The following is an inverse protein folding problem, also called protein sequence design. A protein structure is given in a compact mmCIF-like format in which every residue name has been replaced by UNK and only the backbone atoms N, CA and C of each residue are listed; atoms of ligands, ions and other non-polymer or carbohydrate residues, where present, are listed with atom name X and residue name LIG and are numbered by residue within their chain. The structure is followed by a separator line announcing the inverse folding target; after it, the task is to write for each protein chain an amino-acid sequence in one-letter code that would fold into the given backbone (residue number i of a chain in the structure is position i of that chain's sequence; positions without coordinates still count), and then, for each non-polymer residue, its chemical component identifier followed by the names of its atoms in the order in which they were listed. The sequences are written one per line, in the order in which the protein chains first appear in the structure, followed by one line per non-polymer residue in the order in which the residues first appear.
data_IF_915487087557
#
_entry.id   IF_915487087557
#
_cell.length_a   1.000
_cell.length_b   1.000
_cell.length_c   1.000
_cell.angle_alpha   90.00
_cell.angle_beta   90.00
_cell.angle_gamma   90.00
#
_symmetry.space_group_name_H-M   'P 1'
#
loop_
_entity.id
_entity.type
_entity.pdbx_description
1 polymer ?
#
# COMPACT_ATOMS: atom_id res chain seq x y z
N UNK A 1 -11.44 -9.74 11.23
CA UNK A 1 -11.94 -8.47 12.23
C UNK A 1 -11.62 -7.13 11.75
N UNK A 2 -12.13 -6.01 11.99
CA UNK A 2 -11.89 -4.57 11.69
C UNK A 2 -11.94 -3.96 12.42
N UNK A 3 -10.94 -3.04 12.49
CA UNK A 3 -10.39 -2.04 13.23
C UNK A 3 -10.70 -0.23 12.70
N UNK A 4 -10.76 1.02 13.62
CA UNK A 4 -10.96 1.61 12.57
C UNK A 4 -9.69 2.33 12.02
N UNK A 5 -9.68 3.31 11.31
CA UNK A 5 -8.43 3.65 10.67
C UNK A 5 -8.05 5.06 11.80
N UNK A 6 -6.65 5.34 11.84
CA UNK A 6 -5.97 6.35 12.99
C UNK A 6 -6.97 5.52 14.27
N UNK A 7 -7.08 4.57 14.64
CA UNK A 7 -7.85 4.30 16.53
C UNK A 7 -6.82 2.88 16.66
N UNK A 8 -5.63 3.55 17.51
CA UNK A 8 -4.49 2.97 17.79
C UNK A 8 -5.34 1.73 19.17
N UNK A 9 -6.09 2.74 19.91
CA UNK A 9 -6.58 2.06 21.45
C UNK A 9 -7.30 1.04 20.65
N UNK A 10 -8.43 1.21 19.83
CA UNK A 10 -9.19 -0.41 19.65
C UNK A 10 -8.24 -1.43 18.48
N UNK A 11 -7.35 -0.53 18.19
CA UNK A 11 -6.38 -1.41 17.35
C UNK A 11 -5.53 -2.18 17.79
N UNK A 12 -5.28 -1.55 19.24
CA UNK A 12 -4.36 -2.54 20.16
C UNK A 12 -4.55 -3.49 20.85
N UNK A 13 -6.15 -3.29 20.90
CA UNK A 13 -7.07 -4.11 22.04
C UNK A 13 -7.13 -5.22 21.21
N UNK A 14 -7.76 -5.29 19.74
CA UNK A 14 -7.99 -5.89 18.74
C UNK A 14 -7.28 -7.13 18.43
N UNK A 15 -5.68 -6.93 18.25
CA UNK A 15 -5.17 -7.19 17.77
C UNK A 15 -4.18 -8.10 19.68
N UNK A 16 -4.45 -7.59 20.45
CA UNK A 16 -3.97 -8.53 21.99
C UNK A 16 -5.45 -9.13 22.30
N UNK A 17 -6.59 -9.19 22.08
CA UNK A 17 -7.06 -9.87 22.10
C UNK A 17 -7.59 -11.52 21.39
N UNK A 18 -6.85 -11.59 19.84
CA UNK A 18 -7.27 -12.22 19.06
C UNK A 18 -5.80 -12.57 18.57
N UNK A 19 -4.55 -12.66 19.18
CA UNK A 19 -3.45 -12.28 18.69
C UNK A 19 -2.79 -13.93 18.31
N UNK A 20 -3.42 -15.13 18.82
CA UNK A 20 -3.43 -16.18 18.97
C UNK A 20 -3.97 -17.20 17.64
N UNK A 21 -4.84 -16.19 17.35
CA UNK A 21 -5.60 -16.66 15.58
C UNK A 21 -5.46 -15.61 14.65
N UNK A 22 -4.52 -14.49 14.83
CA UNK A 22 -4.14 -13.64 14.11
C UNK A 22 -2.94 -13.82 13.12
N UNK A 23 -3.28 -14.41 11.65
CA UNK A 23 -2.27 -14.50 11.03
C UNK A 23 -1.87 -13.45 10.25
N UNK A 24 -2.35 -12.34 9.92
CA UNK A 24 -1.70 -10.95 9.49
C UNK A 24 -2.84 -9.77 10.00
N UNK A 25 -2.47 -8.69 10.08
CA UNK A 25 -2.99 -6.95 9.37
C UNK A 25 -2.81 -6.77 7.99
N UNK A 26 -3.68 -6.43 7.35
CA UNK A 26 -4.07 -5.90 6.19
C UNK A 26 -4.17 -4.31 6.36
N UNK A 27 -2.78 -3.35 5.96
CA UNK A 27 -3.77 -1.98 5.81
C UNK A 27 -2.84 -1.55 4.50
N UNK A 28 -3.77 0.12 4.29
CA UNK A 28 -3.37 0.70 2.97
C UNK A 28 -2.42 1.84 4.43
N UNK A 29 -0.75 2.39 3.50
CA UNK A 29 -0.38 3.13 4.01
C UNK A 29 -1.34 4.26 3.85
N UNK A 30 -2.10 4.99 2.82
CA UNK A 30 -3.31 5.94 3.10
C UNK A 30 -4.27 5.52 2.97
N UNK A 31 -5.43 6.25 3.58
CA UNK A 31 -7.10 5.06 3.29
C UNK A 31 -6.95 6.10 1.87
N UNK A 32 -7.16 5.26 0.57
CA UNK A 32 -7.85 5.69 -0.62
C UNK A 32 -9.25 5.89 -0.37
N UNK A 33 -10.44 5.29 0.22
CA UNK A 33 -11.15 6.00 0.81
C UNK A 33 -11.50 7.13 1.51
N UNK A 34 -11.45 8.24 0.73
CA UNK A 34 -11.44 9.33 1.14
C UNK A 34 -9.74 10.01 1.53
N UNK A 35 -8.50 9.72 0.85
CA UNK A 35 -7.22 10.03 0.79
C UNK A 35 -6.78 10.78 2.06
N UNK A 36 -7.07 9.41 3.26
CA UNK A 36 -7.30 9.97 4.63
C UNK A 36 -5.64 9.50 5.01
N UNK A 37 -4.61 10.94 5.42
CA UNK A 37 -3.67 9.86 5.76
C UNK A 37 -3.54 9.42 7.03
N UNK A 38 -2.35 8.45 7.35
CA UNK A 38 -2.38 8.22 9.16
C UNK A 38 -1.68 9.10 9.91
N UNK A 39 -2.28 9.20 10.96
CA UNK A 39 -1.85 10.25 11.95
C UNK A 39 -0.51 9.68 12.43
N UNK A 40 0.23 10.26 12.61
CA UNK A 40 1.28 10.46 13.06
C UNK A 40 1.97 8.95 14.19
N UNK A 41 2.79 8.39 13.55
CA UNK A 41 3.06 7.17 14.16
C UNK A 41 2.43 6.12 14.17
N UNK A 42 1.24 6.19 13.72
CA UNK A 42 0.32 4.95 13.24
C UNK A 42 0.43 3.93 12.84
N UNK A 43 1.30 3.70 11.82
CA UNK A 43 1.93 2.50 10.61
C UNK A 43 3.01 2.31 11.78
N UNK A 44 4.01 3.15 12.42
CA UNK A 44 5.01 2.69 13.33
C UNK A 44 4.50 1.49 14.19
N UNK A 45 3.54 2.01 15.06
CA UNK A 45 2.98 1.36 15.54
C UNK A 45 1.97 0.05 15.50
N UNK A 46 1.79 0.26 14.11
CA UNK A 46 1.03 -1.06 13.54
C UNK A 46 2.36 -2.02 13.30
N UNK A 47 3.55 -1.51 12.98
CA UNK A 47 4.61 -2.42 12.77
C UNK A 47 5.38 -3.54 13.87
N UNK A 48 5.29 -2.28 14.94
CA UNK A 48 5.57 -2.96 16.39
C UNK A 48 4.58 -3.63 16.79
N UNK A 49 3.61 -3.60 16.76
CA UNK A 49 2.97 -4.50 17.69
C UNK A 49 2.82 -5.76 16.80
N UNK A 50 2.53 -6.04 15.33
CA UNK A 50 2.62 -7.04 14.52
C UNK A 50 4.11 -7.79 14.42
N UNK A 51 5.17 -7.23 15.03
CA UNK A 51 6.92 -7.35 15.58
C UNK A 51 6.36 -8.12 16.75
N UNK A 52 5.61 -7.28 17.54
CA UNK A 52 5.74 -8.66 18.97
C UNK A 52 4.79 -9.37 18.97
N UNK A 53 3.96 -9.68 18.52
CA UNK A 53 2.83 -11.02 17.99
C UNK A 53 3.83 -12.11 17.05
N UNK A 54 4.70 -11.93 16.39
CA UNK A 54 4.82 -12.58 15.27
C UNK A 54 3.77 -12.57 13.88
N UNK A 55 3.03 -11.44 14.11
CA UNK A 55 1.85 -11.25 13.21
C UNK A 55 2.57 -10.84 11.89
N UNK A 56 2.09 -10.92 10.71
CA UNK A 56 2.30 -10.37 9.21
C UNK A 56 1.93 -9.33 8.95
N UNK A 57 2.61 -8.38 8.92
CA UNK A 57 2.09 -6.78 8.15
C UNK A 57 2.09 -6.50 6.69
N UNK A 58 1.09 -6.73 6.20
CA UNK A 58 0.56 -6.50 4.75
C UNK A 58 0.39 -4.99 4.57
N UNK A 59 1.01 -4.59 3.57
CA UNK A 59 0.82 -3.11 3.42
C UNK A 59 -0.14 -3.50 1.89
N UNK A 60 -1.72 -2.26 1.55
CA UNK A 60 -2.56 -2.41 0.39
C UNK A 60 -1.77 -1.39 -0.38
N UNK A 61 -1.15 -1.59 -1.33
CA UNK A 61 -0.03 -0.23 -2.54
C UNK A 61 -0.71 -0.10 -3.62
N UNK A 62 -2.06 -0.87 -3.37
CA UNK A 62 -3.07 -0.62 -4.98
C UNK A 62 -3.33 0.53 -5.28
N UNK A 63 -3.38 1.40 -4.63
CA UNK A 63 -3.80 2.71 -4.76
C UNK A 63 -2.52 3.61 -4.59
N UNK A 64 -1.80 3.35 -3.54
CA UNK A 64 -0.47 4.38 -2.72
C UNK A 64 1.04 4.40 -2.92
N UNK A 65 0.89 3.22 -4.02
CA UNK A 65 2.49 2.74 -3.98
C UNK A 65 2.67 3.73 -5.32
N UNK A 66 2.61 4.99 -5.85
CA UNK A 66 2.81 6.21 -6.95
C UNK A 66 3.28 7.44 -6.02
N UNK A 67 2.77 7.44 -3.92
CA UNK A 67 3.04 8.54 -3.31
C UNK A 67 4.25 8.49 -3.07
N UNK A 68 5.72 7.73 -3.33
CA UNK A 68 6.97 7.81 -2.74
C UNK A 68 7.03 6.38 -4.02
N UNK A 69 8.93 5.87 -4.47
CA UNK A 69 9.57 5.05 -4.78
C UNK A 69 9.09 4.20 -4.54
N UNK A 70 9.37 3.63 -3.02
CA UNK A 70 9.05 2.42 -2.82
C UNK A 70 7.80 2.41 -2.13
N UNK A 71 6.43 3.20 -2.42
CA UNK A 71 5.56 3.13 -1.82
C UNK A 71 5.19 3.58 -0.24
N UNK A 72 4.28 3.39 0.39
CA UNK A 72 3.80 4.61 1.42
C UNK A 72 4.98 3.89 2.87
N UNK A 73 5.57 2.19 2.24
CA UNK A 73 6.55 1.81 3.41
C UNK A 73 7.84 2.82 3.49
N UNK A 74 8.48 3.25 1.91
CA UNK A 74 9.53 4.38 2.09
C UNK A 74 8.91 5.67 2.66
N UNK A 75 7.79 6.28 2.00
CA UNK A 75 6.82 7.29 2.69
C UNK A 75 6.78 7.72 3.89
N UNK A 76 6.89 6.65 4.99
CA UNK A 76 6.39 6.43 6.65
C UNK A 76 7.50 6.18 7.09
N UNK A 77 8.75 5.99 6.74
CA UNK A 77 9.49 4.92 7.06
C UNK A 77 9.19 3.50 8.17
N UNK A 78 8.37 2.49 6.93
CA UNK A 78 7.68 1.73 7.73
C UNK A 78 8.01 0.48 6.90
N UNK A 79 8.46 -0.52 7.47
CA UNK A 79 8.80 -2.02 6.19
C UNK A 79 7.73 -3.07 6.34
N UNK A 80 6.83 -3.13 5.36
CA UNK A 80 5.44 -4.16 5.93
C UNK A 80 6.41 -5.83 5.52
N UNK A 81 5.60 -6.56 5.73
CA UNK A 81 6.12 -7.75 5.45
C UNK A 81 5.97 -8.69 3.88
N UNK A 82 4.74 -7.65 3.98
CA UNK A 82 4.44 -8.28 2.34
C UNK A 82 3.52 -6.68 1.82
N UNK A 83 3.60 -6.68 0.43
CA UNK A 83 3.02 -5.63 -0.37
C UNK A 83 1.86 -6.37 -1.68
N UNK A 84 0.68 -5.62 -1.38
CA UNK A 84 0.22 -5.81 -2.87
C UNK A 84 -0.08 -4.73 -3.97
N UNK A 85 0.02 -4.70 -4.86
CA UNK A 85 -0.08 -4.29 -5.90
C UNK A 85 -0.94 -4.14 -7.17
N UNK A 86 -1.60 -2.96 -7.85
CA UNK A 86 -2.37 -3.24 -8.80
C UNK A 86 -2.58 -2.18 -9.51
N UNK A 87 -3.49 -1.95 -10.17
CA UNK A 87 -4.26 -1.18 -11.03
C UNK A 87 -3.13 -0.36 -11.79
N UNK A 88 -2.21 1.01 -11.65
CA UNK A 88 -1.30 1.43 -12.45
C UNK A 88 0.08 0.70 -12.84
N UNK A 89 0.18 -0.36 -12.10
CA UNK A 89 1.44 -1.04 -12.54
C UNK A 89 1.58 -1.88 -13.69
N UNK A 90 -0.05 -1.94 -13.48
CA UNK A 90 -0.25 -2.90 -15.08
C UNK A 90 -0.17 -2.21 -16.40
N UNK A 91 0.02 -0.87 -16.56
CA UNK A 91 -0.09 -0.63 -17.47
C UNK A 91 -0.89 -0.49 -18.38
N UNK A 92 -2.41 0.10 -18.28
CA UNK A 92 -3.25 -0.36 -18.79
C UNK A 92 -4.19 -1.86 -18.78
N UNK A 93 -3.40 -2.45 -18.82
CA UNK A 93 -3.55 -4.02 -18.53
C UNK A 93 -4.00 -4.49 -17.47
N UNK A 94 -4.59 -5.48 -16.75
CA UNK A 94 -4.85 -6.25 -15.86
C UNK A 94 -4.00 -7.17 -15.30
N UNK A 95 -3.34 -6.42 -14.32
CA UNK A 95 -2.21 -6.97 -13.24
C UNK A 95 -2.46 -6.69 -12.02
N UNK A 96 -2.35 -7.67 -11.34
CA UNK A 96 -1.86 -7.74 -9.62
C UNK A 96 -0.38 -8.61 -9.07
N UNK A 97 0.23 -7.58 -8.23
CA UNK A 97 1.52 -8.19 -7.77
C UNK A 97 1.54 -8.44 -6.16
N UNK A 98 2.43 -9.81 -6.12
CA UNK A 98 2.41 -9.59 -4.33
C UNK A 98 3.76 -9.71 -4.41
N UNK A 99 4.81 -8.80 -3.36
CA UNK A 99 5.61 -8.59 -3.10
C UNK A 99 6.24 -8.44 -1.58
N UNK A 100 7.70 -9.22 -1.18
CA UNK A 100 7.53 -9.03 0.16
C UNK A 100 9.13 -9.59 0.96
N UNK A 101 8.64 -10.21 2.19
CA UNK A 101 9.94 -10.71 2.79
C UNK A 101 10.03 -12.31 2.12
N UNK A 102 11.18 -12.75 1.84
CA UNK A 102 11.96 -13.62 1.02
C UNK A 102 11.24 -15.20 1.68
N UNK A 103 11.74 -15.19 2.89
CA UNK A 103 11.08 -16.47 3.79
C UNK A 103 8.93 -16.94 3.66
N UNK A 104 8.65 -15.62 2.98
CA UNK A 104 7.22 -15.83 2.99
C UNK A 104 7.09 -16.22 1.27
N UNK A 105 7.53 -15.58 0.54
CA UNK A 105 7.62 -15.43 -0.81
C UNK A 105 8.06 -16.36 -1.79
N UNK A 106 9.37 -17.46 -1.05
CA UNK A 106 9.23 -18.84 -1.39
C UNK A 106 8.59 -19.52 -1.38
N UNK A 107 7.39 -19.71 -0.48
CA UNK A 107 6.11 -20.62 -0.26
C UNK A 107 5.64 -20.48 -1.57
N UNK A 108 5.90 -19.73 -2.81
CA UNK A 108 5.11 -19.32 -4.12
C UNK A 108 6.06 -20.59 -4.58
N UNK A 109 7.63 -21.04 -4.76
CA UNK A 109 7.72 -21.63 -5.05
C UNK A 109 7.72 -22.98 -5.72
N UNK A 110 7.42 -23.55 -6.94
CA UNK A 110 7.47 -24.76 -6.97
C UNK A 110 8.51 -25.72 -6.38
N UNK A 111 9.50 -25.82 -5.93
CA UNK A 111 10.48 -26.35 -5.53
C UNK A 111 10.06 -26.70 -4.20
N UNK A 112 9.79 -25.81 -3.30
CA UNK A 112 8.82 -26.01 -2.05
C UNK A 112 8.39 -27.47 -1.46
N UNK A 113 8.31 -27.87 -0.56
CA UNK A 113 6.97 -29.08 -0.18
C UNK A 113 5.76 -28.17 0.38
N UNK A 114 5.52 -27.68 0.85
CA UNK A 114 4.54 -26.67 1.26
C UNK A 114 4.11 -25.02 0.19
N UNK A 115 3.20 -25.43 -0.61
CA UNK A 115 3.75 -24.46 -1.50
C UNK A 115 2.08 -23.44 -1.64
N UNK A 116 1.95 -22.62 -1.67
CA UNK A 116 0.77 -21.88 -2.03
C UNK A 116 0.61 -21.41 -3.34
N UNK A 117 -0.90 -21.63 -3.79
CA UNK A 117 -0.75 -21.86 -5.38
C UNK A 117 -1.30 -20.41 -5.71
N UNK A 118 -0.83 -19.55 -6.31
CA UNK A 118 -1.13 -18.33 -6.77
C UNK A 118 -2.01 -18.34 -8.09
N UNK A 119 -3.37 -18.91 -8.48
CA UNK A 119 -3.55 -19.36 -8.86
C UNK A 119 -5.14 -18.62 -9.47
N UNK A 120 -4.86 -17.19 -10.86
CA UNK A 120 -5.92 -16.33 -11.56
C UNK A 120 -6.24 -17.07 -13.01
N UNK A 121 -7.30 -16.53 -13.35
CA UNK A 121 -7.22 -16.42 -14.72
C UNK A 121 -6.30 -15.79 -15.41
N UNK A 122 -5.95 -14.59 -15.51
CA UNK A 122 -4.40 -13.60 -15.91
C UNK A 122 -3.47 -13.67 -15.13
N UNK A 123 -3.01 -15.14 -14.38
CA UNK A 123 -1.93 -15.28 -13.87
C UNK A 123 -0.58 -15.23 -14.96
N UNK A 124 -0.04 -14.55 -14.84
CA UNK A 124 1.49 -14.58 -15.78
C UNK A 124 1.14 -14.47 -17.44
N UNK A 125 0.10 -13.75 -17.87
CA UNK A 125 -0.46 -13.42 -19.08
C UNK A 125 0.90 -12.58 -19.85
N UNK A 126 1.11 -12.79 -20.75
CA UNK A 126 2.47 -12.18 -21.20
C UNK A 126 2.54 -10.90 -21.86
N UNK A 127 0.76 -10.34 -22.27
CA UNK A 127 0.61 -9.32 -22.32
C UNK A 127 0.81 -8.22 -21.53
N UNK A 128 0.45 -8.86 -20.03
CA UNK A 128 -0.04 -8.13 -18.93
C UNK A 128 1.62 -7.43 -18.30
N UNK A 129 2.20 -8.92 -18.27
CA UNK A 129 3.58 -8.50 -17.96
C UNK A 129 4.68 -7.85 -18.22
N UNK A 130 4.37 -7.45 -19.98
CA UNK A 130 5.16 -7.02 -20.68
C UNK A 130 4.85 -5.36 -20.23
N UNK A 131 3.46 -5.08 -20.54
CA UNK A 131 2.69 -3.68 -20.46
C UNK A 131 3.23 -3.21 -18.41
N UNK A 132 3.39 -4.10 -17.76
CA UNK A 132 3.49 -4.14 -16.61
C UNK A 132 5.15 -3.62 -16.40
N UNK A 133 6.19 -4.49 -16.99
CA UNK A 133 7.34 -4.56 -16.88
C UNK A 133 8.07 -2.84 -17.44
N UNK A 134 7.30 -2.47 -19.01
CA UNK A 134 7.18 -1.20 -19.35
C UNK A 134 6.80 0.08 -18.50
N UNK A 135 5.91 0.01 -17.98
CA UNK A 135 5.10 0.72 -16.99
C UNK A 135 6.15 1.34 -16.19
N UNK A 136 6.72 -0.16 -15.12
CA UNK A 136 7.65 0.07 -13.59
C UNK A 136 8.95 0.84 -14.40
N UNK A 137 9.36 0.27 -15.52
CA UNK A 137 10.84 0.51 -16.08
C UNK A 137 10.66 2.27 -16.39
N UNK A 138 9.43 2.95 -15.89
CA UNK A 138 9.29 4.67 -16.68
C UNK A 138 8.93 4.85 -15.16
N UNK A 139 8.46 4.50 -14.48
CA UNK A 139 8.20 4.77 -12.68
C UNK A 139 9.86 4.98 -12.09
N UNK A 140 10.31 5.88 -12.11
CA UNK A 140 11.97 6.45 -11.73
C UNK A 140 11.41 7.06 -10.50
N UNK A 141 12.06 7.35 -9.47
CA UNK A 141 12.24 8.46 -8.62
C UNK A 141 11.56 10.10 -9.02
N UNK A 142 12.47 10.19 -9.81
CA UNK A 142 11.86 11.30 -10.76
C UNK A 142 10.48 11.77 -11.05
N UNK A 143 10.09 10.56 -11.79
CA UNK A 143 9.32 10.44 -12.49
C UNK A 143 7.90 10.81 -11.50
N UNK A 144 8.02 10.08 -10.09
CA UNK A 144 6.91 10.07 -8.87
C UNK A 144 7.42 11.84 -8.45
N UNK A 145 8.51 11.88 -8.39
CA UNK A 145 8.41 13.11 -8.20
C UNK A 145 7.64 14.26 -8.66
N UNK A 146 7.55 14.29 -9.97
CA UNK A 146 7.06 15.23 -10.96
C UNK A 146 5.63 14.50 -11.10
N UNK A 147 5.27 13.70 -10.40
CA UNK A 147 3.46 13.30 -10.34
C UNK A 147 2.96 13.68 -9.53
N UNK A 148 3.63 13.98 -8.17
CA UNK A 148 3.50 14.58 -6.98
C UNK A 148 3.78 15.80 -6.78
N UNK A 149 4.52 16.42 -7.87
CA UNK A 149 4.39 18.05 -7.64
C UNK A 149 3.56 18.34 -8.70
N UNK A 150 2.52 18.08 -9.89
CA UNK A 150 1.82 18.11 -10.84
C UNK A 150 0.33 18.54 -9.65
N UNK A 151 0.51 17.44 -8.93
CA UNK A 151 -0.40 17.10 -7.61
C UNK A 151 -0.44 18.10 -6.57
N UNK A 152 0.53 18.70 -5.90
CA UNK A 152 0.50 19.81 -5.46
C UNK A 152 -0.16 20.89 -5.42
N UNK A 153 0.68 21.07 -7.56
CA UNK A 153 0.17 22.37 -8.30
C UNK A 153 -1.11 22.70 -8.02
N UNK A 154 -1.90 21.58 -8.57
CA UNK A 154 -3.24 21.33 -8.54
C UNK A 154 -4.28 21.42 -7.40
N UNK A 155 -3.79 21.00 -6.23
CA UNK A 155 -3.90 21.21 -4.61
C UNK A 155 -4.06 22.52 -4.33
N UNK A 156 -3.11 23.34 -4.77
CA UNK A 156 -2.59 24.56 -4.29
C UNK A 156 -3.61 25.85 -5.28
N UNK A 157 -3.69 24.99 -6.62
CA UNK A 157 -4.96 25.88 -7.62
C UNK A 157 -6.16 25.65 -7.09
N UNK A 158 -6.49 24.58 -6.28
CA UNK A 158 -8.01 24.02 -5.95
C UNK A 158 -8.20 25.24 -4.48
N UNK A 159 -7.40 25.05 -3.74
CA UNK A 159 -7.04 26.16 -2.04
C UNK A 159 -7.13 27.12 -2.53
N UNK A 160 -6.57 27.82 -3.50
CA UNK A 160 -6.18 29.28 -4.01
C UNK A 160 -8.37 29.60 -4.41
N UNK A 161 -8.61 28.97 -5.15
CA UNK A 161 -10.17 29.11 -6.09
C UNK A 161 -11.35 28.95 -4.62
N UNK A 162 -10.87 28.32 -3.72
CA UNK A 162 -11.96 27.96 -2.53
C UNK A 162 -11.84 29.03 -1.95
N UNK A 163 -10.50 30.08 -1.28
CA UNK A 163 -10.73 31.23 -0.84
C UNK A 163 -10.87 31.96 -1.31
N UNK A 164 -10.51 32.16 -2.64
CA UNK A 164 -11.44 33.76 -3.41
C UNK A 164 -12.81 33.43 -3.51
N UNK A 165 -13.12 32.43 -3.81
CA UNK A 165 -14.85 32.02 -3.38
C UNK A 165 -15.69 32.34 -2.78
N UNK A 166 -15.07 32.16 -1.40
CA UNK A 166 -15.30 32.07 0.38
C UNK A 166 -15.77 30.45 0.22
N UNK A 167 -15.72 29.49 -0.34
CA UNK A 167 -15.89 28.10 0.31
C UNK A 167 -15.77 26.95 0.93
N UNK A 168 -15.94 26.99 1.79
CA UNK A 168 -15.32 26.31 3.09
C UNK A 168 -14.81 24.71 2.55
N UNK A 169 -13.63 24.36 1.84
CA UNK A 169 -13.57 22.91 2.07
C UNK A 169 -11.59 23.00 1.79
N UNK A 170 -11.61 21.03 1.99
CA UNK A 170 -10.43 20.84 2.43
C UNK A 170 -10.12 20.20 0.75
N UNK A 171 -8.94 20.46 0.65
CA UNK A 171 -7.96 19.70 -0.10
C UNK A 171 -6.47 19.09 0.00
N UNK A 172 -6.54 17.72 0.13
CA UNK A 172 -5.82 16.64 0.88
C UNK A 172 -4.56 16.76 -0.45
#
# INVERSE_FOLDING_TARGET
LMTYWNDKELTEKVIRENKDELAAVLTEGVQSGGTIPPKDGYLTFLREICSKYGIVLIFDEIVNFWLAHGGTGDLYNVEPDLCCYGKGIGGGLPMGLIGGRDDIMKLFSQKEQVRIAAIAAHTGDPMSVAASTACLKLMTADEIARINGNGELLATGIRSILKDLGIHGQVI
#
